data_IF_071901982424
#
_entry.id   IF_071901982424
#
_cell.length_a   1.000
_cell.length_b   1.000
_cell.length_c   1.000
_cell.angle_alpha   90.00
_cell.angle_beta   90.00
_cell.angle_gamma   90.00
#
_symmetry.space_group_name_H-M   'P 1'
#
loop_
_entity.id
_entity.type
_entity.pdbx_description
1 polymer ?
#
# COMPACT_ATOMS: atom_id res chain seq x y z
N UNK A 1 4.66 -45.78 -41.50
CA UNK A 1 4.01 -45.24 -40.02
C UNK A 1 4.29 -44.28 -39.29
N UNK A 2 5.57 -43.72 -39.65
CA UNK A 2 6.58 -43.09 -38.74
C UNK A 2 6.12 -41.18 -39.06
N UNK A 3 5.34 -40.95 -40.21
CA UNK A 3 4.86 -39.49 -40.76
C UNK A 3 3.47 -39.10 -39.85
N UNK A 4 2.73 -40.02 -39.30
CA UNK A 4 1.99 -39.65 -38.41
C UNK A 4 2.41 -39.62 -36.83
N UNK A 5 3.62 -40.09 -36.23
CA UNK A 5 4.28 -39.77 -35.50
C UNK A 5 4.62 -38.67 -35.44
N UNK A 6 5.75 -38.56 -36.50
CA UNK A 6 6.15 -36.43 -36.61
C UNK A 6 5.19 -36.00 -36.57
N UNK A 7 3.70 -36.17 -37.01
CA UNK A 7 2.75 -35.10 -36.92
C UNK A 7 2.87 -34.70 -35.87
N UNK A 8 2.22 -35.72 -34.86
CA UNK A 8 1.96 -35.42 -33.06
C UNK A 8 2.86 -35.37 -33.13
N UNK A 9 4.41 -35.48 -32.98
CA UNK A 9 5.49 -34.69 -31.96
C UNK A 9 5.32 -33.02 -32.24
N UNK A 10 5.34 -32.62 -33.74
CA UNK A 10 5.04 -31.15 -34.32
C UNK A 10 4.02 -30.42 -33.41
N UNK A 11 3.03 -31.21 -33.40
CA UNK A 11 1.41 -30.37 -32.85
C UNK A 11 2.04 -30.66 -31.29
N UNK A 12 2.47 -31.23 -30.77
CA UNK A 12 2.34 -31.26 -29.00
C UNK A 12 3.52 -30.23 -29.04
N UNK A 13 4.77 -30.40 -30.24
CA UNK A 13 5.74 -29.14 -29.35
C UNK A 13 5.15 -27.40 -29.99
N UNK A 14 4.15 -27.32 -30.51
CA UNK A 14 3.98 -26.67 -30.79
C UNK A 14 2.43 -25.48 -29.85
N UNK A 15 2.10 -26.66 -29.58
CA UNK A 15 0.92 -26.39 -28.49
C UNK A 15 1.83 -26.35 -26.80
N UNK A 16 3.30 -26.76 -26.64
CA UNK A 16 4.09 -26.39 -25.50
C UNK A 16 4.99 -25.01 -25.58
N UNK A 17 4.83 -24.42 -27.30
CA UNK A 17 5.65 -23.01 -27.34
C UNK A 17 4.37 -21.90 -26.95
N UNK A 18 3.25 -22.37 -27.57
CA UNK A 18 2.28 -21.34 -27.58
C UNK A 18 1.92 -21.58 -26.01
N UNK A 19 2.05 -22.43 -25.27
CA UNK A 19 1.84 -22.46 -23.70
C UNK A 19 2.44 -21.69 -22.66
N UNK A 20 3.98 -21.60 -23.01
CA UNK A 20 5.34 -20.75 -23.00
C UNK A 20 5.01 -19.23 -22.90
N UNK A 21 4.58 -18.85 -24.04
CA UNK A 21 4.26 -18.00 -24.63
C UNK A 21 3.15 -16.70 -23.69
N UNK A 22 1.98 -17.67 -23.93
CA UNK A 22 1.08 -17.06 -22.75
C UNK A 22 1.58 -16.73 -21.24
N UNK A 23 2.16 -18.06 -20.83
CA UNK A 23 2.83 -17.97 -19.17
C UNK A 23 3.77 -16.66 -19.22
N UNK A 24 4.85 -16.30 -20.52
CA UNK A 24 5.34 -15.07 -20.46
C UNK A 24 4.42 -13.81 -20.29
N UNK A 25 3.41 -13.87 -21.70
CA UNK A 25 2.70 -12.63 -21.22
C UNK A 25 2.14 -12.50 -20.21
N UNK A 26 1.32 -13.62 -19.53
CA UNK A 26 0.85 -13.10 -17.81
C UNK A 26 2.30 -13.06 -16.94
N UNK A 27 3.49 -13.43 -16.84
CA UNK A 27 4.56 -13.22 -16.06
C UNK A 27 4.44 -11.54 -15.78
N UNK A 28 4.80 -11.13 -17.19
CA UNK A 28 4.63 -9.57 -17.85
C UNK A 28 4.06 -8.30 -17.30
N UNK A 29 2.26 -9.16 -17.43
CA UNK A 29 0.73 -8.57 -16.99
C UNK A 29 1.38 -8.37 -15.61
N UNK A 30 1.85 -9.59 -14.71
CA UNK A 30 2.07 -9.50 -13.29
C UNK A 30 2.92 -8.56 -12.66
N UNK A 31 4.09 -8.43 -13.59
CA UNK A 31 5.27 -7.93 -13.07
C UNK A 31 4.97 -6.36 -13.05
N UNK A 32 4.07 -5.85 -13.75
CA UNK A 32 3.99 -4.52 -14.52
C UNK A 32 2.37 -4.26 -12.87
N UNK A 33 2.04 -4.89 -12.76
CA UNK A 33 1.30 -4.81 -11.31
C UNK A 33 1.30 -4.92 -10.38
N UNK A 34 2.15 -5.84 -10.11
CA UNK A 34 3.74 -5.69 -9.08
C UNK A 34 4.30 -3.82 -8.58
N UNK A 35 4.82 -3.81 -9.74
CA UNK A 35 5.40 -2.53 -10.18
C UNK A 35 4.15 -1.29 -9.25
N UNK A 36 3.56 -0.73 -9.99
CA UNK A 36 1.96 -0.40 -9.50
C UNK A 36 1.67 -0.32 -8.43
N UNK A 37 1.27 -1.60 -7.49
CA UNK A 37 0.88 -1.58 -6.34
C UNK A 37 2.19 -1.29 -5.17
N UNK A 38 3.46 -1.37 -5.80
CA UNK A 38 4.81 -0.69 -5.10
C UNK A 38 4.95 0.80 -4.99
N UNK A 39 4.40 1.31 -6.18
CA UNK A 39 4.44 2.76 -5.84
C UNK A 39 3.40 3.13 -5.11
N UNK A 40 2.14 2.43 -5.24
CA UNK A 40 1.15 2.70 -4.32
C UNK A 40 1.40 2.82 -3.04
N UNK A 41 2.26 1.99 -2.41
CA UNK A 41 2.69 1.22 -1.22
C UNK A 41 3.84 2.39 -0.67
N UNK A 42 4.63 2.68 -1.48
CA UNK A 42 5.44 4.26 -1.33
C UNK A 42 4.46 5.55 -1.18
N UNK A 43 3.62 5.73 -1.71
CA UNK A 43 2.76 6.24 -1.57
C UNK A 43 1.77 6.73 -0.11
N UNK A 44 1.69 5.74 -0.34
CA UNK A 44 0.81 5.18 1.21
C UNK A 44 2.05 5.72 2.56
N UNK A 45 2.90 4.96 2.57
CA UNK A 45 4.06 5.16 3.10
C UNK A 45 4.56 6.96 3.48
N UNK A 46 4.88 8.05 2.45
CA UNK A 46 5.02 8.85 2.30
C UNK A 46 3.77 9.87 3.42
N UNK A 47 2.63 9.37 3.27
CA UNK A 47 1.58 9.83 3.72
C UNK A 47 1.35 9.68 5.08
N UNK A 48 1.61 8.20 5.35
CA UNK A 48 1.65 7.46 6.96
C UNK A 48 2.86 8.71 7.49
N UNK A 49 3.75 8.82 6.97
CA UNK A 49 5.21 9.41 7.44
C UNK A 49 4.63 11.07 8.17
N UNK A 50 3.97 11.69 6.93
CA UNK A 50 3.41 12.75 7.67
C UNK A 50 2.10 12.82 8.29
N UNK A 51 1.39 12.32 8.14
CA UNK A 51 0.45 12.11 9.01
C UNK A 51 1.09 11.68 10.99
N UNK A 52 1.77 10.92 10.60
CA UNK A 52 2.38 10.80 12.21
C UNK A 52 3.20 11.60 12.76
N UNK A 53 3.79 12.59 11.86
CA UNK A 53 4.17 14.08 12.01
C UNK A 53 3.40 14.98 13.23
N UNK A 54 2.45 14.78 12.18
CA UNK A 54 1.35 15.97 12.43
C UNK A 54 0.86 15.73 13.98
N UNK A 55 0.57 14.48 13.83
CA UNK A 55 -0.02 13.47 15.33
C UNK A 55 1.14 14.08 16.29
N UNK A 56 2.41 13.77 16.41
CA UNK A 56 3.51 14.14 17.22
C UNK A 56 3.64 15.51 17.66
N UNK A 57 3.31 16.36 16.45
CA UNK A 57 3.24 17.91 16.78
C UNK A 57 1.90 18.27 17.31
N UNK A 58 0.38 17.63 17.46
CA UNK A 58 -0.28 17.68 18.05
C UNK A 58 -0.50 17.66 19.64
N UNK A 59 0.01 16.19 19.59
CA UNK A 59 0.49 15.59 21.06
C UNK A 59 1.51 17.04 21.56
N UNK A 60 2.80 17.51 21.14
CA UNK A 60 3.36 18.43 21.58
C UNK A 60 2.45 19.50 22.05
N UNK A 61 1.71 20.09 21.21
CA UNK A 61 0.53 21.21 21.21
C UNK A 61 -0.02 21.14 22.35
N UNK A 62 -0.28 19.46 22.81
CA UNK A 62 -1.52 19.73 23.92
C UNK A 62 -0.66 19.38 25.21
N UNK A 63 0.22 19.29 25.46
CA UNK A 63 1.37 18.94 26.40
C UNK A 63 1.98 20.14 26.58
N UNK A 64 1.69 21.42 26.13
CA UNK A 64 2.50 22.42 26.25
C UNK A 64 1.23 23.72 25.43
N UNK A 65 0.26 23.67 26.66
CA UNK A 65 -0.91 24.76 26.53
C UNK A 65 -0.68 26.05 26.33
N UNK A 66 0.47 25.85 27.68
CA UNK A 66 0.36 27.57 28.13
C UNK A 66 1.24 28.01 27.77
N UNK A 67 2.74 27.48 26.81
CA UNK A 67 3.45 28.24 25.98
C UNK A 67 2.26 28.67 24.77
N UNK A 68 1.30 28.02 24.43
CA UNK A 68 0.62 27.89 23.26
C UNK A 68 -0.59 28.55 23.08
N UNK A 69 -0.44 29.20 24.23
CA UNK A 69 -1.84 30.12 24.91
C UNK A 69 -1.44 31.56 25.12
N UNK A 70 -1.05 32.12 24.56
CA UNK A 70 -1.11 33.99 24.81
C UNK A 70 -1.34 34.62 26.09
N UNK A 71 -0.90 34.94 26.95
CA UNK A 71 -1.35 36.20 27.60
C UNK A 71 -2.74 36.71 27.71
N UNK A 72 -3.88 36.43 28.06
CA UNK A 72 -4.93 36.64 27.64
C UNK A 72 -6.04 36.22 27.14
N UNK A 73 -5.58 34.68 27.05
CA UNK A 73 -6.63 33.55 26.50
C UNK A 73 -7.80 33.23 28.24
N UNK A 74 -9.51 33.33 27.50
CA UNK A 74 -10.00 33.74 29.07
C UNK A 74 -10.03 31.96 28.55
N UNK A 75 -11.15 31.30 30.18
CA UNK A 75 -11.40 30.19 29.92
C UNK A 75 -12.18 29.14 29.23
N UNK A 76 -13.07 29.84 28.14
CA UNK A 76 -13.92 29.32 27.30
C UNK A 76 -12.59 29.30 26.08
N UNK A 77 -12.08 29.85 25.67
CA UNK A 77 -10.94 30.07 24.45
C UNK A 77 -10.15 28.94 24.83
N UNK A 78 -9.61 28.38 25.97
CA UNK A 78 -8.93 27.42 26.65
C UNK A 78 -9.65 25.91 26.36
N UNK A 79 -11.20 26.01 26.51
CA UNK A 79 -11.99 24.97 26.76
C UNK A 79 -11.88 24.69 25.37
N UNK A 80 -12.36 25.48 24.21
CA UNK A 80 -12.88 25.33 22.97
C UNK A 80 -11.28 25.03 22.11
N UNK A 81 -9.84 25.57 22.33
CA UNK A 81 -8.65 25.29 21.67
C UNK A 81 -8.23 23.37 22.24
N UNK A 82 -9.05 23.23 23.44
CA UNK A 82 -8.20 21.50 23.99
C UNK A 82 -9.17 20.98 23.29
N UNK A 83 -10.75 21.58 23.15
CA UNK A 83 -11.57 20.49 22.57
C UNK A 83 -11.13 20.34 20.69
N UNK A 84 -10.54 21.52 20.22
CA UNK A 84 -10.10 21.48 19.09
C UNK A 84 -8.95 20.45 18.54
N UNK A 85 -8.09 20.36 19.92
CA UNK A 85 -6.97 19.40 19.65
C UNK A 85 -7.87 18.03 19.89
N UNK A 86 -8.06 17.58 20.62
CA UNK A 86 -8.72 16.51 20.98
C UNK A 86 -9.30 15.53 19.84
N UNK A 87 -9.99 16.47 19.01
CA UNK A 87 -11.15 15.88 17.72
C UNK A 87 -10.01 15.84 16.68
N UNK A 88 -9.10 16.59 16.59
CA UNK A 88 -8.15 16.87 15.38
C UNK A 88 -7.17 15.42 15.63
N UNK A 89 -6.54 15.31 16.87
CA UNK A 89 -5.70 14.15 17.43
C UNK A 89 -6.61 12.97 17.16
N UNK A 90 -7.93 12.77 17.57
CA UNK A 90 -8.84 11.07 17.11
C UNK A 90 -8.82 11.33 15.69
N UNK A 91 -9.24 12.47 14.81
CA UNK A 91 -9.17 12.08 13.06
C UNK A 91 -7.91 11.71 12.36
N UNK A 92 -6.87 12.27 13.01
CA UNK A 92 -5.35 12.17 13.24
C UNK A 92 -4.86 10.57 13.09
N UNK A 93 -5.38 10.18 13.88
CA UNK A 93 -5.33 8.70 14.68
C UNK A 93 -5.59 7.77 13.90
N UNK A 94 -7.24 7.99 13.57
CA UNK A 94 -8.14 7.50 12.54
C UNK A 94 -7.38 7.22 11.31
N UNK A 95 -7.67 8.34 10.75
CA UNK A 95 -6.14 8.07 9.07
C UNK A 95 -5.10 7.51 9.45
N UNK A 96 -4.33 7.64 10.31
CA UNK A 96 -3.29 6.89 10.59
C UNK A 96 -3.44 5.22 10.59
N UNK A 97 -4.43 5.17 11.08
CA UNK A 97 -4.65 3.54 11.22
C UNK A 97 -5.59 2.91 9.68
N UNK A 98 -5.99 4.00 9.14
CA UNK A 98 -6.34 3.48 7.67
C UNK A 98 -5.08 3.55 6.94
N UNK A 99 -4.21 4.19 7.27
CA UNK A 99 -3.31 4.09 6.24
C UNK A 99 -2.01 2.75 6.81
N UNK A 100 -2.29 2.70 7.50
CA UNK A 100 -1.87 1.59 8.04
C UNK A 100 -2.82 0.04 7.73
N UNK A 101 -3.60 -0.16 8.11
CA UNK A 101 -4.11 -0.84 7.10
C UNK A 101 -3.97 -1.58 5.91
N UNK A 102 -4.04 -0.05 5.55
CA UNK A 102 -3.76 0.27 3.49
C UNK A 102 -2.77 0.02 3.41
N UNK A 103 -1.13 0.37 4.18
CA UNK A 103 -0.42 -0.57 3.81
C UNK A 103 -0.12 -2.02 3.67
N UNK A 104 -0.53 -2.37 5.37
CA UNK A 104 -0.54 -3.87 5.25
C UNK A 104 -1.29 -4.74 3.93
N UNK A 105 -2.22 -4.31 3.41
CA UNK A 105 -3.03 -4.90 2.47
C UNK A 105 -2.07 -4.71 1.08
N UNK A 106 -1.59 -3.70 0.91
CA UNK A 106 -0.60 -3.46 -0.17
C UNK A 106 0.26 -4.28 -0.42
N UNK A 107 0.76 -4.54 0.75
CA UNK A 107 2.93 -5.69 1.13
C UNK A 107 1.59 -6.98 0.76
N UNK A 108 0.57 -7.30 1.32
CA UNK A 108 -0.23 -8.90 1.01
C UNK A 108 -0.63 -8.97 -0.60
N UNK A 109 -1.08 -7.75 -1.24
CA UNK A 109 -1.30 -8.29 -2.50
C UNK A 109 0.06 -8.33 -3.30
N UNK A 110 0.98 -7.96 -3.06
CA UNK A 110 2.37 -7.93 -3.63
C UNK A 110 3.27 -9.10 -3.51
N UNK A 111 3.27 -10.03 -2.36
CA UNK A 111 3.08 -10.97 -2.02
C UNK A 111 2.67 -12.19 -2.79
N UNK A 112 0.99 -11.95 -3.13
CA UNK A 112 0.12 -12.72 -3.80
C UNK A 112 0.94 -12.49 -4.95
N UNK A 113 1.21 -11.32 -5.68
CA UNK A 113 1.58 -11.38 -7.24
C UNK A 113 2.98 -12.36 -6.98
N UNK A 114 4.07 -11.62 -6.13
CA UNK A 114 5.46 -13.04 -6.18
C UNK A 114 5.01 -14.22 -6.33
N UNK A 115 3.63 -14.64 -5.67
CA UNK A 115 3.68 -16.22 -5.34
C UNK A 115 3.13 -16.78 -7.00
N UNK A 116 2.22 -16.08 -7.36
CA UNK A 116 1.94 -16.12 -9.10
C UNK A 116 3.12 -16.16 -9.72
N UNK A 117 3.55 -15.21 -9.62
CA UNK A 117 5.08 -15.12 -11.02
C UNK A 117 5.71 -16.35 -10.51
N UNK A 118 5.77 -16.79 -9.56
CA UNK A 118 6.54 -17.91 -9.05
C UNK A 118 5.78 -18.88 -9.78
N UNK A 119 4.76 -19.23 -9.16
CA UNK A 119 4.11 -20.54 -9.83
C UNK A 119 4.11 -20.52 -11.24
N UNK A 120 3.79 -19.59 -12.10
CA UNK A 120 3.76 -19.20 -13.70
C UNK A 120 5.48 -19.98 -14.18
N UNK A 121 6.82 -19.69 -13.46
CA UNK A 121 7.84 -19.75 -13.59
C UNK A 121 8.22 -21.39 -13.43
N UNK A 122 7.02 -22.18 -12.25
CA UNK A 122 7.27 -23.50 -12.45
C UNK A 122 7.12 -23.65 -13.28
#
# INVERSE_FOLDING_TARGET
>A
MDSYNNHQKMKNIGDSIRNVANKNLQIERLSQDKTRLQCELDDVCKKLEVERMRLRDMDYAAQHPTQNAGHGWNFNTRISFANSILLNSHSLKEECSRLQQKKSHLIQQIQCVDQQISSLRS
#
